data_IF_110878840669
#
_entry.id   IF_110878840669
#
_cell.length_a   1.000
_cell.length_b   1.000
_cell.length_c   1.000
_cell.angle_alpha   90.00
_cell.angle_beta   90.00
_cell.angle_gamma   90.00
#
_symmetry.space_group_name_H-M   'P 1'
#
loop_
_entity.id
_entity.type
_entity.pdbx_description
1 polymer ?
#
# COMPACT_ATOMS: atom_id res chain seq x y z
N UNK A 1 -20.79 -26.13 51.21
CA UNK A 1 -19.67 -25.67 49.72
C UNK A 1 -18.34 -25.85 50.65
N UNK A 2 -17.78 -26.52 49.55
CA UNK A 2 -16.02 -26.87 50.26
C UNK A 2 -15.50 -25.63 50.01
N UNK A 3 -15.06 -25.33 51.81
CA UNK A 3 -14.12 -23.69 51.44
C UNK A 3 -13.53 -23.83 50.36
N UNK A 4 -12.74 -25.10 49.86
CA UNK A 4 -11.47 -24.59 48.45
C UNK A 4 -12.52 -24.13 47.49
N UNK A 5 -13.53 -24.25 47.16
CA UNK A 5 -14.10 -23.95 46.40
C UNK A 5 -14.87 -22.07 45.60
N UNK A 6 -15.35 -21.78 47.38
CA UNK A 6 -14.82 -20.56 47.19
C UNK A 6 -13.44 -19.47 47.39
N UNK A 7 -12.48 -20.12 48.16
CA UNK A 7 -11.60 -19.32 48.03
C UNK A 7 -11.13 -19.20 46.52
N UNK A 8 -11.09 -20.64 45.49
CA UNK A 8 -10.98 -20.77 44.07
C UNK A 8 -12.08 -19.92 43.26
N UNK A 9 -12.97 -19.48 43.52
CA UNK A 9 -13.86 -18.93 42.97
C UNK A 9 -13.74 -16.96 43.23
N UNK A 10 -13.37 -16.99 44.31
CA UNK A 10 -12.75 -15.74 44.92
C UNK A 10 -11.32 -14.98 43.90
N UNK A 11 -10.81 -15.88 44.48
CA UNK A 11 -9.24 -15.81 43.76
C UNK A 11 -9.52 -15.76 41.92
N UNK A 12 -10.16 -15.94 41.53
CA UNK A 12 -10.06 -15.77 40.14
C UNK A 12 -11.13 -14.83 39.86
N UNK A 13 -12.40 -14.31 39.99
CA UNK A 13 -12.96 -12.87 40.14
C UNK A 13 -12.14 -11.73 40.82
N UNK A 14 -11.41 -11.94 41.45
CA UNK A 14 -9.80 -10.75 41.83
C UNK A 14 -8.87 -10.99 40.35
N UNK A 15 -8.93 -11.98 40.15
CA UNK A 15 -7.94 -12.00 38.97
C UNK A 15 -8.15 -11.10 37.94
N UNK A 16 -9.45 -11.81 37.56
CA UNK A 16 -10.44 -10.94 36.52
C UNK A 16 -10.67 -9.44 36.69
N UNK A 17 -11.18 -9.16 37.90
CA UNK A 17 -10.90 -7.49 38.07
C UNK A 17 -9.47 -7.23 38.16
N UNK A 18 -8.58 -7.40 38.85
CA UNK A 18 -7.31 -6.68 38.51
C UNK A 18 -7.18 -6.57 37.12
N UNK A 19 -7.40 -7.80 35.97
CA UNK A 19 -6.94 -7.76 34.33
C UNK A 19 -7.34 -6.84 34.03
N UNK A 20 -8.90 -6.43 34.53
CA UNK A 20 -10.23 -5.02 33.67
C UNK A 20 -9.50 -4.38 34.45
N UNK A 21 -9.53 -4.01 35.50
CA UNK A 21 -8.71 -2.53 35.81
C UNK A 21 -7.31 -2.28 35.91
N UNK A 22 -6.36 -3.08 35.75
CA UNK A 22 -4.83 -2.71 35.13
C UNK A 22 -4.81 -1.63 34.52
N UNK A 23 -5.77 -1.76 33.22
CA UNK A 23 -5.89 -0.34 32.15
C UNK A 23 -6.26 1.12 32.94
N UNK A 24 -7.00 0.80 34.21
CA UNK A 24 -7.64 2.31 34.65
C UNK A 24 -6.59 2.51 36.00
N UNK A 25 -6.02 1.86 36.41
CA UNK A 25 -4.24 1.80 37.52
C UNK A 25 -3.09 2.25 36.90
N UNK A 26 -3.06 1.94 35.14
CA UNK A 26 -1.76 2.49 35.31
C UNK A 26 -2.16 3.47 33.49
N UNK A 27 -2.27 4.58 34.08
CA UNK A 27 -2.25 6.18 33.72
C UNK A 27 -2.37 7.30 34.19
N UNK A 28 -1.64 7.57 34.60
CA UNK A 28 -0.84 9.07 35.07
C UNK A 28 -0.81 9.61 33.49
N UNK A 29 -1.46 10.57 32.75
CA UNK A 29 -1.91 10.48 31.34
C UNK A 29 -0.49 11.53 31.28
N UNK A 30 0.44 11.12 30.53
CA UNK A 30 1.74 11.15 30.13
C UNK A 30 1.65 11.02 28.83
N UNK A 31 1.06 11.72 27.84
CA UNK A 31 1.57 12.44 26.84
C UNK A 31 0.18 11.87 25.48
N UNK A 32 0.77 10.40 25.35
CA UNK A 32 0.25 9.64 24.50
C UNK A 32 -1.10 8.95 24.02
N UNK A 33 -2.18 9.24 25.21
CA UNK A 33 -3.80 8.91 24.46
C UNK A 33 -4.49 10.14 23.56
N UNK A 34 -3.98 11.27 23.59
CA UNK A 34 -3.96 12.12 23.07
C UNK A 34 -3.80 12.21 21.45
N UNK A 35 -2.58 11.63 21.22
CA UNK A 35 -2.13 11.54 19.96
C UNK A 35 -2.84 10.51 18.57
N UNK A 36 -3.38 9.28 19.87
CA UNK A 36 -3.88 8.64 19.36
C UNK A 36 -5.58 8.28 19.04
N UNK A 37 -6.00 9.59 19.90
CA UNK A 37 -7.24 9.72 19.78
C UNK A 37 -7.75 10.78 18.21
N UNK A 38 -6.59 11.59 18.06
CA UNK A 38 -6.24 12.58 17.15
C UNK A 38 -6.20 11.63 15.83
N UNK A 39 -5.42 10.41 15.96
CA UNK A 39 -4.73 9.77 14.53
C UNK A 39 -6.34 9.27 14.72
N UNK A 40 -7.08 8.62 15.45
CA UNK A 40 -8.62 7.91 15.21
C UNK A 40 -9.48 8.76 14.62
N UNK A 41 -9.65 9.94 14.92
CA UNK A 41 -10.17 11.15 14.85
C UNK A 41 -9.70 11.28 12.91
N UNK A 42 -8.92 11.73 12.78
CA UNK A 42 -8.62 11.86 11.37
C UNK A 42 -8.48 10.59 10.14
N UNK A 43 -8.82 9.16 10.70
CA UNK A 43 -9.32 8.17 10.29
C UNK A 43 -10.37 8.22 10.04
N UNK A 44 -11.27 8.04 10.65
CA UNK A 44 -12.66 8.44 10.96
C UNK A 44 -13.38 9.52 9.58
N UNK A 45 -12.20 10.84 9.86
CA UNK A 45 -12.82 11.69 8.57
C UNK A 45 -12.48 11.20 7.18
N UNK A 46 -11.15 10.58 7.00
CA UNK A 46 -11.23 10.02 5.94
C UNK A 46 -11.87 9.20 5.33
N UNK A 47 -12.52 8.33 6.33
CA UNK A 47 -13.38 7.02 5.77
C UNK A 47 -15.04 7.79 5.54
N UNK A 48 -15.29 8.73 6.13
CA UNK A 48 -16.21 9.77 5.62
C UNK A 48 -16.34 9.86 4.11
N UNK A 49 -14.97 10.86 3.57
CA UNK A 49 -14.76 11.61 2.50
C UNK A 49 -14.64 10.42 1.71
N UNK A 50 -14.69 9.27 1.72
CA UNK A 50 -14.52 7.74 1.17
C UNK A 50 -16.11 7.62 0.63
N UNK A 51 -16.49 7.64 1.85
CA UNK A 51 -18.10 7.14 1.51
C UNK A 51 -18.69 8.22 0.92
N UNK A 52 -18.33 9.40 0.68
CA UNK A 52 -18.85 10.59 0.33
C UNK A 52 -18.73 10.42 -1.39
N UNK A 53 -17.95 10.41 -1.35
CA UNK A 53 -17.01 9.98 -3.05
C UNK A 53 -17.88 8.83 -3.39
N UNK A 54 -17.74 7.59 -2.73
CA UNK A 54 -18.84 6.53 -3.12
C UNK A 54 -19.90 6.84 -3.67
N UNK A 55 -20.83 7.44 -2.95
CA UNK A 55 -22.19 8.01 -2.66
C UNK A 55 -22.31 8.77 -4.37
N UNK A 56 -21.34 10.03 -4.41
CA UNK A 56 -21.66 10.67 -5.11
C UNK A 56 -21.12 9.98 -7.00
N UNK A 57 -20.61 8.86 -6.77
CA UNK A 57 -20.07 7.70 -7.66
C UNK A 57 -21.38 7.11 -8.12
N UNK A 58 -21.91 6.35 -7.00
CA UNK A 58 -22.93 5.93 -7.33
C UNK A 58 -24.33 6.65 -8.13
N UNK A 59 -23.97 8.14 -7.45
CA UNK A 59 -25.67 8.67 -7.77
C UNK A 59 -25.09 9.00 -9.72
N UNK A 60 -24.11 9.55 -9.45
CA UNK A 60 -23.22 9.67 -10.77
C UNK A 60 -23.53 8.20 -12.35
N UNK A 61 -23.68 7.88 -11.91
CA UNK A 61 -23.66 5.83 -12.43
C UNK A 61 -25.59 5.83 -12.19
N UNK A 62 -26.21 6.27 -11.19
CA UNK A 62 -27.75 5.94 -11.10
C UNK A 62 -28.30 6.86 -12.42
N UNK A 63 -27.89 8.49 -13.12
CA UNK A 63 -28.15 8.97 -13.53
C UNK A 63 -28.44 10.39 -12.99
N UNK A 64 -28.51 10.26 -12.01
CA UNK A 64 -28.74 11.75 -10.62
C UNK A 64 -28.19 13.06 -10.80
N UNK A 65 -27.22 12.48 -10.80
CA UNK A 65 -26.25 13.60 -11.23
C UNK A 65 -25.37 13.96 -12.56
N UNK A 66 -25.30 15.06 -13.18
CA UNK A 66 -24.98 15.12 -14.16
C UNK A 66 -22.97 15.73 -14.39
N UNK A 67 -22.73 15.09 -15.41
CA UNK A 67 -21.31 14.96 -15.53
C UNK A 67 -20.37 16.08 -15.11
N UNK A 68 -20.84 17.24 -15.13
CA UNK A 68 -19.93 18.61 -14.85
C UNK A 68 -20.42 18.83 -13.59
N UNK A 69 -20.99 18.51 -12.64
CA UNK A 69 -21.14 18.95 -11.28
C UNK A 69 -20.88 17.38 -10.65
N UNK A 70 -20.63 16.50 -11.23
CA UNK A 70 -20.01 15.19 -10.53
C UNK A 70 -18.77 15.41 -11.21
N UNK A 71 -17.91 15.57 -11.74
CA UNK A 71 -16.40 15.99 -11.98
C UNK A 71 -16.16 16.85 -11.04
N UNK A 72 -16.89 18.40 -10.92
CA UNK A 72 -16.37 19.47 -9.58
C UNK A 72 -16.25 18.80 -8.12
N UNK A 73 -17.53 18.13 -8.07
CA UNK A 73 -17.93 17.58 -6.59
C UNK A 73 -16.33 17.03 -6.27
N UNK A 74 -16.51 15.59 -7.32
CA UNK A 74 -15.40 14.67 -7.08
C UNK A 74 -14.18 15.15 -6.98
N UNK A 75 -13.51 16.08 -7.35
CA UNK A 75 -12.49 16.66 -7.56
C UNK A 75 -12.11 17.68 -5.89
N UNK A 76 -13.60 18.15 -5.49
CA UNK A 76 -13.69 18.59 -4.36
C UNK A 76 -13.19 17.50 -3.33
N UNK A 77 -13.84 16.84 -3.23
CA UNK A 77 -13.68 15.47 -2.37
C UNK A 77 -12.69 15.00 -2.35
N UNK A 78 -12.08 14.85 -3.42
CA UNK A 78 -10.28 14.61 -3.31
C UNK A 78 -9.42 15.16 -3.21
N UNK A 79 -9.56 16.76 -2.87
CA UNK A 79 -8.66 17.36 -2.14
C UNK A 79 -8.77 17.01 -1.29
N UNK A 80 -10.18 17.40 -0.49
CA UNK A 80 -10.33 17.37 1.47
C UNK A 80 -9.13 16.05 1.70
N UNK A 81 -9.84 14.60 1.04
CA UNK A 81 -9.19 13.39 1.58
C UNK A 81 -7.62 13.49 1.36
N UNK A 82 -7.02 14.26 0.20
CA UNK A 82 -5.64 14.68 0.50
C UNK A 82 -5.06 15.35 1.64
N UNK A 83 -5.62 16.35 1.72
CA UNK A 83 -5.62 17.12 3.21
C UNK A 83 -5.45 16.09 4.31
N UNK A 84 -6.65 15.24 4.67
CA UNK A 84 -6.58 14.25 5.34
C UNK A 84 -5.71 13.60 5.70
N UNK A 85 -5.39 12.75 4.54
CA UNK A 85 -4.58 11.79 4.10
C UNK A 85 -2.62 13.01 4.63
N UNK A 86 -2.28 13.67 4.35
CA UNK A 86 -1.44 14.28 4.91
C UNK A 86 -1.29 14.81 6.36
N UNK A 87 -2.37 15.05 6.68
CA UNK A 87 -2.29 15.39 8.64
C UNK A 87 -1.93 13.99 9.10
N UNK A 88 -2.55 12.73 8.69
CA UNK A 88 -2.49 11.70 9.14
C UNK A 88 -1.05 11.19 8.72
N UNK A 89 -0.38 11.08 7.54
CA UNK A 89 0.99 11.15 8.00
C UNK A 89 2.23 11.53 8.92
N UNK A 90 1.58 13.25 8.38
CA UNK A 90 2.25 14.17 9.67
C UNK A 90 2.26 13.69 11.26
N UNK A 91 0.69 12.97 11.49
CA UNK A 91 0.82 12.34 12.94
C UNK A 91 1.34 11.39 13.09
N UNK A 92 1.62 10.40 12.29
CA UNK A 92 2.29 8.87 12.40
C UNK A 92 3.91 9.01 12.02
N UNK A 93 4.06 9.89 11.68
CA UNK A 93 5.37 10.61 11.48
C UNK A 93 6.09 10.93 13.33
N UNK A 94 4.94 11.95 13.26
CA UNK A 94 5.17 12.27 15.01
C UNK A 94 5.47 11.38 15.91
N UNK A 95 4.19 10.49 15.92
CA UNK A 95 4.33 9.03 16.71
C UNK A 95 5.27 7.65 16.50
N UNK A 96 5.77 7.77 15.41
CA UNK A 96 6.78 7.04 15.02
C UNK A 96 8.06 7.01 16.40
N UNK A 97 7.91 5.88 17.10
CA UNK A 97 8.53 6.20 18.70
C UNK A 97 9.67 5.50 17.77
N UNK A 98 11.08 5.43 18.86
CA UNK A 98 12.31 5.44 18.38
C UNK A 98 12.65 4.08 18.51
N UNK A 99 11.62 3.21 18.16
CA UNK A 99 11.33 1.99 17.40
C UNK A 99 10.71 1.53 15.73
N UNK A 100 10.33 2.34 15.50
CA UNK A 100 9.43 2.72 14.64
C UNK A 100 10.59 3.31 13.43
N UNK A 101 11.42 4.17 14.09
CA UNK A 101 12.73 4.73 13.28
C UNK A 101 13.83 4.29 13.03
N UNK A 102 13.86 3.32 13.81
CA UNK A 102 15.41 2.27 14.18
C UNK A 102 14.86 1.28 13.01
N UNK A 103 13.53 0.68 12.84
CA UNK A 103 12.84 -0.16 11.48
C UNK A 103 13.04 0.33 10.34
N UNK A 104 12.62 1.59 10.36
CA UNK A 104 12.97 2.38 8.92
C UNK A 104 14.29 2.79 8.43
N UNK A 105 15.66 2.56 9.47
CA UNK A 105 16.92 2.67 9.16
C UNK A 105 17.57 1.57 8.93
N UNK A 106 17.28 0.61 9.50
CA UNK A 106 17.28 -1.27 8.96
C UNK A 106 16.94 -1.11 7.71
N UNK A 107 15.99 -0.94 7.56
CA UNK A 107 15.54 -1.13 6.17
C UNK A 107 15.75 -0.50 5.16
N UNK A 108 16.40 1.06 5.27
CA UNK A 108 16.98 1.67 4.50
C UNK A 108 18.67 1.06 4.20
N UNK A 109 18.95 0.86 5.07
CA UNK A 109 20.29 0.06 5.56
C UNK A 109 20.36 -1.27 3.93
N UNK A 110 18.92 -2.07 4.57
CA UNK A 110 18.90 -3.28 3.83
C UNK A 110 19.07 -2.54 2.19
N UNK A 111 18.64 -1.84 2.01
CA UNK A 111 18.03 -1.73 0.47
C UNK A 111 19.48 -0.84 -0.43
N UNK A 112 20.06 -0.41 0.30
CA UNK A 112 21.22 -0.35 -0.25
C UNK A 112 21.86 -1.77 -0.06
N UNK A 113 22.26 -2.24 0.74
CA UNK A 113 22.93 -3.61 0.45
C UNK A 113 22.55 -4.73 -0.63
N UNK A 114 21.28 -4.35 -0.41
CA UNK A 114 20.64 -5.28 -1.92
C UNK A 114 20.50 -4.39 -3.16
N UNK A 115 21.07 -2.71 -3.53
CA UNK A 115 21.15 -2.95 -4.42
C UNK A 115 22.91 -2.73 -4.99
N UNK A 116 23.51 -3.19 -4.13
CA UNK A 116 25.37 -3.13 -4.15
C UNK A 116 25.20 -4.62 -4.27
N UNK A 117 24.79 -5.40 -3.82
CA UNK A 117 24.00 -6.87 -4.25
C UNK A 117 24.28 -7.25 -5.87
N UNK A 118 22.92 -6.88 -6.11
CA UNK A 118 22.80 -6.24 -7.43
C UNK A 118 23.30 -6.08 -8.82
N UNK A 119 24.55 -4.79 -8.32
CA UNK A 119 25.27 -4.65 -9.08
C UNK A 119 26.55 -5.74 -8.99
N UNK A 120 26.60 -6.14 -8.29
CA UNK A 120 28.18 -7.05 -8.07
C UNK A 120 27.55 -8.10 -9.25
N UNK A 121 26.33 -8.83 -8.79
CA UNK A 121 25.91 -9.75 -9.49
C UNK A 121 25.10 -9.41 -11.30
N UNK A 122 25.05 -8.34 -11.43
CA UNK A 122 24.97 -7.34 -13.04
C UNK A 122 26.85 -7.43 -13.42
N UNK A 123 27.27 -7.29 -12.23
CA UNK A 123 29.38 -7.41 -13.00
C UNK A 123 29.84 -8.54 -13.13
N UNK A 124 29.53 -10.00 -12.75
CA UNK A 124 29.89 -11.05 -12.54
C UNK A 124 28.98 -12.47 -13.30
N UNK A 125 28.45 -12.01 -14.27
CA UNK A 125 27.21 -12.32 -15.28
C UNK A 125 28.54 -12.70 -15.90
N UNK A 126 28.39 -13.86 -16.84
CA UNK A 126 28.73 -14.56 -18.14
C UNK A 126 28.56 -13.19 -19.27
N UNK A 127 28.17 -12.24 -19.10
CA UNK A 127 27.94 -11.24 -20.48
C UNK A 127 28.39 -9.84 -19.78
N UNK A 128 28.71 -10.13 -18.78
CA UNK A 128 29.32 -8.39 -18.23
C UNK A 128 30.47 -7.74 -19.13
N UNK A 129 31.86 -8.53 -20.03
CA UNK A 129 32.33 -8.18 -21.10
C UNK A 129 31.43 -7.37 -22.29
N UNK A 130 30.39 -7.83 -22.67
CA UNK A 130 29.97 -7.95 -23.59
C UNK A 130 28.81 -6.64 -24.21
N UNK A 131 28.79 -5.93 -22.89
CA UNK A 131 27.86 -4.76 -22.84
C UNK A 131 28.42 -3.39 -23.54
N UNK A 132 29.11 -3.14 -23.48
CA UNK A 132 30.00 -1.84 -23.86
C UNK A 132 30.01 -1.81 -25.31
N UNK A 133 30.07 -2.81 -26.00
CA UNK A 133 29.59 -2.80 -27.33
C UNK A 133 29.22 -4.01 -28.32
N UNK A 134 27.99 -4.36 -28.01
CA UNK A 134 27.16 -5.05 -28.25
C UNK A 134 26.31 -4.06 -29.01
N UNK A 135 26.57 -3.51 -30.68
CA UNK A 135 25.15 -3.39 -31.47
C UNK A 135 24.53 -4.44 -31.35
N UNK A 136 23.80 -4.64 -30.14
CA UNK A 136 22.55 -5.76 -30.51
C UNK A 136 21.72 -5.49 -31.74
N UNK A 137 21.76 -6.26 -32.52
CA UNK A 137 20.90 -6.93 -33.89
C UNK A 137 20.40 -6.86 -32.70
N UNK A 138 19.06 -6.51 -32.40
CA UNK A 138 17.90 -6.46 -31.64
C UNK A 138 17.31 -7.64 -31.93
N UNK A 139 16.19 -7.96 -31.33
CA UNK A 139 15.03 -9.26 -32.41
C UNK A 139 14.68 -7.62 -33.07
N UNK A 140 14.63 -8.48 -34.66
CA UNK A 140 13.93 -7.75 -35.75
C UNK A 140 12.16 -7.18 -35.32
N UNK A 141 12.32 -6.14 -34.76
CA UNK A 141 11.05 -5.50 -34.07
C UNK A 141 10.25 -5.34 -36.26
N UNK A 142 8.77 -5.89 -35.90
CA UNK A 142 7.87 -5.98 -36.78
C UNK A 142 6.96 -5.39 -36.37
N UNK A 143 5.75 -5.04 -37.28
CA UNK A 143 4.45 -4.68 -36.95
C UNK A 143 3.48 -5.81 -37.53
N UNK A 144 2.68 -5.94 -36.33
CA UNK A 144 1.41 -7.07 -36.19
C UNK A 144 0.40 -6.94 -38.29
N UNK A 145 0.66 -7.32 -39.10
CA UNK A 145 -0.23 -7.33 -40.24
C UNK A 145 -1.89 -6.82 -39.89
N UNK A 146 -2.22 -7.38 -38.49
CA UNK A 146 -4.04 -7.15 -38.25
C UNK A 146 -4.07 -6.04 -37.69
N UNK A 147 -3.36 -6.01 -36.62
CA UNK A 147 -3.77 -4.52 -35.60
C UNK A 147 -2.52 -3.43 -35.55
N UNK A 148 -1.51 -3.87 -36.18
CA UNK A 148 -0.36 -2.84 -36.52
C UNK A 148 0.61 -2.84 -35.31
N UNK A 149 0.52 -3.50 -34.13
CA UNK A 149 1.18 -3.48 -32.81
C UNK A 149 2.79 -4.14 -33.20
N UNK A 150 3.65 -3.71 -32.53
CA UNK A 150 5.21 -3.87 -32.46
C UNK A 150 5.38 -5.54 -31.87
N UNK A 151 6.23 -5.99 -32.74
CA UNK A 151 5.81 -7.57 -32.11
C UNK A 151 7.39 -7.91 -32.63
N UNK A 152 7.76 -8.58 -31.87
CA UNK A 152 9.34 -9.50 -31.90
C UNK A 152 9.11 -10.29 -32.97
N UNK A 153 9.86 -10.91 -33.21
CA UNK A 153 10.30 -12.13 -34.32
C UNK A 153 10.53 -13.40 -33.29
N UNK A 154 10.26 -13.52 -32.54
CA UNK A 154 10.43 -14.76 -31.83
C UNK A 154 8.83 -14.95 -30.75
N UNK A 155 8.00 -13.70 -31.05
CA UNK A 155 6.89 -13.77 -30.88
C UNK A 155 5.64 -15.20 -31.87
N UNK A 156 4.86 -16.19 -31.02
CA UNK A 156 4.21 -16.92 -31.88
C UNK A 156 2.92 -16.40 -32.06
N UNK A 157 2.25 -15.48 -31.59
CA UNK A 157 0.82 -14.18 -31.32
C UNK A 157 0.92 -13.29 -31.02
N UNK A 158 0.08 -12.81 -31.60
CA UNK A 158 -0.08 -10.77 -31.02
C UNK A 158 -0.38 -10.99 -29.45
N UNK A 159 0.16 -9.94 -28.46
CA UNK A 159 0.23 -9.60 -27.37
C UNK A 159 -1.52 -8.71 -26.90
N UNK A 160 -1.77 -7.93 -28.24
CA UNK A 160 -2.52 -7.02 -28.06
C UNK A 160 -3.75 -7.56 -28.94
N UNK A 161 -3.81 -8.56 -30.25
CA UNK A 161 -4.95 -9.35 -30.79
C UNK A 161 -5.18 -10.59 -31.19
N UNK A 162 -3.92 -11.27 -30.70
CA UNK A 162 -4.11 -12.28 -30.51
C UNK A 162 -4.00 -13.52 -31.82
N UNK A 163 -3.43 -12.77 -32.96
CA UNK A 163 -2.99 -13.41 -34.58
C UNK A 163 -2.28 -14.03 -34.32
N UNK A 164 -2.20 -15.08 -35.36
CA UNK A 164 -1.06 -15.90 -35.02
C UNK A 164 0.12 -15.73 -36.15
N UNK A 165 1.53 -15.63 -35.37
CA UNK A 165 2.49 -15.49 -36.57
C UNK A 165 3.52 -16.34 -36.93
N UNK A 166 3.14 -17.50 -36.93
CA UNK A 166 4.49 -18.58 -37.35
C UNK A 166 4.26 -19.35 -38.76
N UNK A 167 2.90 -18.64 -39.07
CA UNK A 167 2.75 -19.05 -41.20
C UNK A 167 3.75 -17.56 -42.32
N UNK A 168 4.22 -16.76 -41.48
CA UNK A 168 4.68 -15.97 -42.48
C UNK A 168 6.03 -15.21 -42.74
N UNK A 169 6.63 -15.98 -41.90
CA UNK A 169 8.51 -16.33 -41.77
C UNK A 169 8.18 -17.14 -43.09
N UNK A 170 8.67 -16.82 -44.31
CA UNK A 170 9.39 -17.42 -45.62
C UNK A 170 10.47 -16.47 -46.21
#
# INVERSE_FOLDING_TARGET
MDIGTLLLSLAMVVFVLAYVLRPLAGSAPSGDNGSAQRLSALQAERDRVLDSIQEIDMDHVMGKVPEEDYHRLRQALAREGAEILRKIDESQNQDSGPEAQRAEEVLATREIELEAAIAQLRGKGPNAASREKLEVSGPKTELCPDCGQVIFHADRYCAECGASLEEQVA
#
